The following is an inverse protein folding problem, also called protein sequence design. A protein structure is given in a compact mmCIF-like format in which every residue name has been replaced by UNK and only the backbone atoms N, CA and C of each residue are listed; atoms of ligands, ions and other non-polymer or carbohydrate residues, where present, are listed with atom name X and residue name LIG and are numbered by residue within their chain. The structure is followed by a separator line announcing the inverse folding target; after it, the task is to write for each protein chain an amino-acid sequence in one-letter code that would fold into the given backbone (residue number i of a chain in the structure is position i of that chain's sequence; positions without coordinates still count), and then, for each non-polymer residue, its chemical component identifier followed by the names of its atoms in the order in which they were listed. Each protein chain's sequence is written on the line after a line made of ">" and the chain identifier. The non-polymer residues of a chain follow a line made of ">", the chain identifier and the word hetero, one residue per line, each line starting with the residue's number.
data_IF_412903122932
#
_entry.id   IF_412903122932
#
_cell.length_a   1.000
_cell.length_b   1.000
_cell.length_c   1.000
_cell.angle_alpha   90.00
_cell.angle_beta   90.00
_cell.angle_gamma   90.00
#
_symmetry.space_group_name_H-M   'P 1'
#
loop_
_entity.id
_entity.type
_entity.pdbx_description
1 polymer ?
#
# COMPACT_ATOMS: atom_id res chain seq x y z
N UNK A 1 -4.85 -12.79 13.71
CA UNK A 1 -5.49 -13.57 12.67
C UNK A 1 -5.33 -12.97 12.03
N UNK A 2 -4.71 -12.42 10.47
CA UNK A 2 -5.54 -12.05 9.31
C UNK A 2 -6.46 -13.34 8.52
N UNK A 3 -7.55 -12.16 8.18
CA UNK A 3 -8.83 -12.99 7.77
C UNK A 3 -7.89 -13.17 6.38
N UNK A 4 -8.10 -14.68 6.03
CA UNK A 4 -7.53 -15.14 4.40
C UNK A 4 -9.22 -15.33 4.00
N UNK A 5 -9.99 -14.74 3.46
CA UNK A 5 -10.39 -14.85 3.07
C UNK A 5 -10.75 -16.11 1.85
N UNK A 6 -10.67 -17.14 2.57
CA UNK A 6 -10.27 -18.81 1.70
C UNK A 6 -12.14 -18.82 1.23
N UNK A 7 -12.36 -18.78 -0.05
CA UNK A 7 -13.27 -19.74 -1.06
C UNK A 7 -12.69 -19.61 -1.98
N UNK A 8 -12.68 -20.62 -2.19
CA UNK A 8 -12.08 -21.66 -3.75
C UNK A 8 -13.35 -21.07 -5.16
N UNK A 9 -12.63 -20.29 -5.25
CA UNK A 9 -12.42 -19.21 -7.00
C UNK A 9 -11.37 -18.34 -6.79
N UNK A 10 -11.04 -18.13 -8.21
CA UNK A 10 -10.21 -17.31 -8.42
C UNK A 10 -10.70 -16.13 -8.79
N UNK A 11 -11.53 -15.08 -7.64
CA UNK A 11 -12.63 -14.31 -7.69
C UNK A 11 -11.70 -13.06 -7.58
N UNK A 12 -10.91 -12.98 -9.08
CA UNK A 12 -10.10 -11.20 -9.42
C UNK A 12 -11.14 -10.33 -8.93
N UNK A 13 -10.69 -9.44 -8.11
CA UNK A 13 -11.03 -8.53 -8.10
C UNK A 13 -11.18 -7.19 -8.88
N UNK A 14 -12.14 -6.20 -9.27
CA UNK A 14 -12.26 -5.98 -10.40
C UNK A 14 -11.05 -4.54 -10.51
N UNK A 15 -9.83 -5.41 -10.21
CA UNK A 15 -8.43 -4.10 -10.41
C UNK A 15 -7.20 -5.47 -10.83
N UNK A 16 -7.51 -6.77 -10.97
CA UNK A 16 -6.81 -7.94 -11.26
C UNK A 16 -6.25 -8.62 -10.28
N UNK A 17 -6.62 -8.65 -8.63
CA UNK A 17 -5.94 -9.03 -7.85
C UNK A 17 -6.53 -10.27 -7.47
N UNK A 18 -5.71 -11.11 -7.48
CA UNK A 18 -6.21 -12.91 -6.76
C UNK A 18 -6.53 -12.93 -5.54
N UNK A 19 -5.26 -11.99 -4.55
CA UNK A 19 -5.72 -12.06 -3.09
C UNK A 19 -5.54 -10.98 -2.61
N UNK A 20 -6.62 -10.66 -1.37
CA UNK A 20 -6.35 -9.47 -0.57
C UNK A 20 -6.20 -9.40 0.62
N UNK A 21 -5.17 -9.27 1.77
CA UNK A 21 -5.36 -9.26 3.08
C UNK A 21 -5.37 -8.09 3.53
N UNK A 22 -6.22 -8.01 4.74
CA UNK A 22 -6.79 -7.04 5.64
C UNK A 22 -6.18 -6.97 7.04
N UNK A 23 -6.15 -5.69 7.73
CA UNK A 23 -5.67 -5.89 9.65
C UNK A 23 -7.30 -5.79 10.18
N UNK A 24 -7.40 -6.04 11.00
CA UNK A 24 -8.13 -6.01 12.33
C UNK A 24 -9.71 -4.62 11.86
N UNK A 25 -8.99 -3.72 11.36
CA UNK A 25 -9.83 -2.52 11.61
C UNK A 25 -10.29 -2.37 10.22
N UNK A 26 -9.88 -3.32 8.68
CA UNK A 26 -10.66 -3.82 7.72
C UNK A 26 -9.55 -2.60 6.42
N UNK A 27 -8.58 -2.42 6.82
CA UNK A 27 -7.89 -2.00 6.49
C UNK A 27 -6.53 -2.83 5.33
N UNK A 28 -6.77 -2.27 4.13
CA UNK A 28 -6.05 -3.38 2.98
C UNK A 28 -4.29 -3.35 3.63
N UNK A 29 -3.56 -4.28 3.77
CA UNK A 29 -2.65 -4.73 3.98
C UNK A 29 -1.56 -5.60 3.23
N UNK A 30 -2.05 -6.22 2.17
CA UNK A 30 -1.93 -7.03 0.97
C UNK A 30 -2.17 -7.09 0.13
N UNK A 31 -2.07 -7.43 -1.27
CA UNK A 31 -2.30 -7.42 -2.45
C UNK A 31 -1.82 -8.59 -3.42
N UNK A 32 -1.75 -9.66 -3.99
CA UNK A 32 -1.46 -10.88 -4.49
C UNK A 32 -2.24 -10.85 -6.47
N UNK A 33 -1.25 -10.77 -7.58
CA UNK A 33 -1.58 -10.75 -8.57
C UNK A 33 -1.43 -12.15 -9.22
N UNK A 34 -2.30 -12.75 -10.17
CA UNK A 34 -2.37 -14.42 -11.05
C UNK A 34 -0.77 -14.75 -10.97
N UNK A 35 0.30 -14.07 -11.22
CA UNK A 35 1.36 -14.36 -11.80
C UNK A 35 2.21 -14.15 -10.50
N UNK A 36 1.74 -14.52 -9.19
CA UNK A 36 2.86 -14.26 -7.74
C UNK A 36 2.94 -13.25 -7.67
N UNK A 37 2.93 -12.10 -8.34
CA UNK A 37 3.63 -10.72 -7.63
C UNK A 37 2.72 -10.56 -7.00
N UNK A 38 3.57 -9.76 -5.90
CA UNK A 38 2.35 -8.91 -4.51
C UNK A 38 2.73 -7.78 -4.00
N UNK A 39 2.06 -6.94 -3.51
CA UNK A 39 2.59 -5.79 -2.84
C UNK A 39 2.23 -5.80 -0.87
N UNK A 40 3.24 -5.41 -0.34
CA UNK A 40 2.20 -5.01 0.68
C UNK A 40 2.69 -3.63 1.56
N UNK A 41 1.77 -3.04 2.21
CA UNK A 41 1.31 -1.80 2.84
C UNK A 41 1.93 -1.89 4.18
N UNK A 42 2.77 -0.68 4.38
CA UNK A 42 3.28 -0.40 5.58
C UNK A 42 2.20 1.10 6.25
N UNK A 43 2.23 1.11 7.39
CA UNK A 43 1.41 2.04 7.82
C UNK A 43 2.16 2.70 8.73
N UNK A 44 2.06 4.75 9.09
CA UNK A 44 2.55 5.20 10.22
C UNK A 44 0.93 4.84 11.52
N UNK A 45 1.52 5.74 12.70
CA UNK A 45 0.50 5.88 13.66
C UNK A 45 -0.91 6.63 13.03
N UNK A 46 -0.94 6.80 12.49
CA UNK A 46 -2.10 7.54 11.82
C UNK A 46 -3.10 6.96 10.38
N UNK A 47 -2.42 5.80 10.55
CA UNK A 47 -2.54 4.92 9.80
C UNK A 47 -2.81 5.19 7.98
N UNK A 48 -1.38 6.48 7.37
CA UNK A 48 -1.48 6.86 6.54
C UNK A 48 -0.16 5.72 6.22
N UNK A 49 -0.54 5.30 4.73
CA UNK A 49 0.61 4.30 4.10
C UNK A 49 2.34 5.33 3.65
N UNK A 50 3.14 4.52 4.64
CA UNK A 50 4.48 5.21 4.00
C UNK A 50 5.10 4.51 3.54
N UNK A 51 5.19 3.33 3.00
CA UNK A 51 6.02 2.37 2.02
C UNK A 51 4.71 1.40 1.21
N UNK A 52 4.74 1.15 -0.17
CA UNK A 52 4.68 0.36 -0.85
C UNK A 52 5.85 -0.67 -0.24
N UNK A 53 5.93 -2.17 -0.81
CA UNK A 53 6.93 -2.50 -1.04
C UNK A 53 6.50 -4.26 -1.94
N UNK A 54 7.21 -4.62 -2.75
CA UNK A 54 6.65 -5.51 -3.39
C UNK A 54 7.75 -7.15 -2.64
N UNK A 55 7.08 -8.08 -2.64
CA UNK A 55 7.19 -9.39 -2.26
C UNK A 55 8.07 -9.16 -0.34
N UNK A 56 7.33 -7.49 -0.11
CA UNK A 56 7.28 -7.57 1.38
C UNK A 56 8.87 -6.72 1.65
N UNK A 57 9.54 -6.66 1.09
CA UNK A 57 11.20 -6.38 1.03
C UNK A 57 11.76 -5.24 0.17
N UNK A 58 11.27 -5.17 -1.12
CA UNK A 58 11.78 -4.41 -1.98
C UNK A 58 10.70 -3.40 -2.37
N UNK A 59 11.54 -1.75 -1.56
CA UNK A 59 10.43 -0.64 -1.73
C UNK A 59 10.56 -0.04 -2.99
N UNK A 60 8.94 -0.46 -3.01
CA UNK A 60 8.08 0.43 -4.47
C UNK A 60 7.98 2.17 -4.62
N UNK A 61 7.38 2.02 -3.13
CA UNK A 61 7.31 3.86 -2.98
C UNK A 61 7.34 3.72 -1.51
N UNK A 62 7.86 5.00 -1.15
CA UNK A 62 7.55 5.70 0.60
C UNK A 62 7.07 7.26 -0.09
N UNK A 63 6.58 7.18 1.26
CA UNK A 63 5.81 8.69 1.73
C UNK A 63 5.69 9.28 2.62
N UNK A 64 5.65 10.94 2.74
CA UNK A 64 6.05 11.69 3.62
C UNK A 64 4.96 12.45 3.85
N UNK A 65 4.68 13.15 5.22
CA UNK A 65 3.09 13.86 5.26
C UNK A 65 3.57 14.98 5.83
N UNK A 66 3.18 16.32 5.67
CA UNK A 66 2.95 17.09 6.97
C UNK A 66 1.48 16.65 7.88
N UNK A 67 1.55 17.57 8.83
CA UNK A 67 0.57 17.66 10.01
C UNK A 67 -0.49 17.77 10.17
N UNK A 68 -1.08 18.24 9.02
CA UNK A 68 -2.34 17.45 8.33
C UNK A 68 -3.05 16.25 7.47
N UNK A 69 -2.27 15.73 7.34
CA UNK A 69 -2.03 14.33 6.68
C UNK A 69 -1.95 14.72 5.13
N UNK A 70 -1.20 15.54 4.24
CA UNK A 70 -1.36 15.84 3.25
C UNK A 70 0.36 15.14 3.10
N UNK A 71 -0.01 14.57 1.76
CA UNK A 71 1.87 14.32 1.24
C UNK A 71 2.38 14.70 0.88
N UNK A 72 3.36 15.34 1.16
CA UNK A 72 4.57 15.94 1.32
C UNK A 72 5.77 15.69 0.07
N UNK A 73 5.90 14.16 -0.30
CA UNK A 73 6.90 13.81 -0.66
C UNK A 73 6.29 12.46 -1.40
N UNK A 74 7.07 11.76 -2.20
CA UNK A 74 6.89 10.60 -3.16
C UNK A 74 8.25 9.80 -3.49
N UNK A 75 8.68 8.90 -2.68
CA UNK A 75 10.31 8.27 -3.36
C UNK A 75 9.76 7.03 -4.07
N UNK A 76 10.26 7.08 -5.25
CA UNK A 76 10.00 5.99 -5.89
C UNK A 76 11.47 4.96 -6.08
N UNK A 77 10.92 3.39 -6.16
CA UNK A 77 12.10 2.64 -6.46
C UNK A 77 13.13 2.95 -7.62
N UNK A 78 12.50 3.89 -8.54
CA UNK A 78 13.28 3.80 -9.85
C UNK A 78 14.17 5.20 -9.44
N UNK A 79 14.79 5.73 -8.23
CA UNK A 79 15.17 6.65 -7.62
C UNK A 79 14.39 8.29 -8.37
N UNK A 80 13.24 8.29 -8.84
CA UNK A 80 12.52 9.43 -9.13
C UNK A 80 11.62 9.64 -7.66
N UNK A 81 12.13 11.24 -7.59
CA UNK A 81 11.66 11.67 -6.53
C UNK A 81 10.30 13.12 -6.69
N UNK A 82 9.18 13.04 -6.16
CA UNK A 82 8.01 14.07 -6.67
C UNK A 82 8.28 14.82 -4.71
N UNK A 83 7.52 16.35 -4.58
CA UNK A 83 7.49 16.79 -3.59
C UNK A 83 6.39 17.65 -3.88
N UNK A 84 5.90 17.80 -2.85
CA UNK A 84 4.29 18.73 -2.68
C UNK A 84 4.72 19.66 -1.57
N UNK A 85 4.24 21.07 -2.29
CA UNK A 85 4.40 22.07 -1.14
C UNK A 85 2.43 22.44 -1.45
N UNK A 86 2.34 22.79 -0.39
CA UNK A 86 0.61 23.12 0.31
C UNK A 86 0.68 24.88 1.12
N UNK A 87 -0.22 25.28 0.31
CA UNK A 87 0.11 26.61 1.10
C UNK A 87 -0.68 26.36 2.09
N UNK A 88 -0.42 27.46 3.15
CA UNK A 88 -1.23 28.01 4.39
C UNK A 88 -2.15 28.63 4.30
N UNK A 89 -3.53 28.18 3.99
CA UNK A 89 -4.81 28.85 3.67
C UNK A 89 -4.88 30.20 4.78
#
# INVERSE_FOLDING_TARGET
>A
MLQVTDRGAHRTNPRGATYEAHDLAGRRVSLQWADNFWVSYSRNAAGEVTAIYESGVNPLVGYTYDDLGRRTGAYRGNNAQTFYTYDAG
#
